data_IF_645620221728
#
_entry.id   IF_645620221728
#
_cell.length_a   1.000
_cell.length_b   1.000
_cell.length_c   1.000
_cell.angle_alpha   90.00
_cell.angle_beta   90.00
_cell.angle_gamma   90.00
#
_symmetry.space_group_name_H-M   'P 1'
#
loop_
_entity.id
_entity.type
_entity.pdbx_description
1 polymer ?
#
# COMPACT_ATOMS: atom_id res chain seq x y z
N UNK A 1 -17.63 -30.74 0.39
CA UNK A 1 -16.68 -29.17 0.30
C UNK A 1 -15.88 -29.23 -1.19
N UNK A 2 -16.47 -28.61 -2.13
CA UNK A 2 -16.10 -28.13 -3.21
C UNK A 2 -14.81 -27.17 -3.21
N UNK A 3 -14.11 -27.69 -3.80
CA UNK A 3 -12.54 -27.10 -3.80
C UNK A 3 -12.62 -25.69 -4.77
N UNK A 4 -12.87 -24.53 -4.15
CA UNK A 4 -12.27 -23.29 -3.98
C UNK A 4 -10.78 -23.01 -4.21
N UNK A 5 -10.42 -23.33 -5.05
CA UNK A 5 -9.09 -22.25 -5.11
C UNK A 5 -9.17 -21.31 -5.01
N UNK A 6 -8.57 -20.23 -4.10
CA UNK A 6 -8.79 -19.44 -3.99
C UNK A 6 -7.67 -18.69 -5.32
N UNK A 7 -7.96 -17.37 -5.87
CA UNK A 7 -6.88 -16.95 -6.61
C UNK A 7 -5.18 -16.78 -6.48
N UNK A 8 -5.34 -16.58 -5.09
CA UNK A 8 -3.96 -16.45 -4.08
C UNK A 8 -3.55 -17.69 -4.24
N UNK A 9 -4.13 -19.10 -3.46
CA UNK A 9 -3.86 -20.67 -3.89
C UNK A 9 -4.01 -20.99 -4.63
N UNK A 10 -4.50 -20.34 -5.95
CA UNK A 10 -3.98 -20.77 -7.61
C UNK A 10 -3.19 -20.53 -8.18
N UNK A 11 -2.66 -19.55 -7.47
CA UNK A 11 -1.33 -18.28 -8.15
C UNK A 11 -0.11 -18.90 -7.52
N UNK A 12 0.11 -19.33 -6.25
CA UNK A 12 1.25 -19.66 -5.49
C UNK A 12 1.04 -21.26 -5.81
N UNK A 13 0.15 -22.43 -6.00
CA UNK A 13 0.20 -23.23 -6.54
C UNK A 13 0.64 -23.50 -8.09
N UNK A 14 0.43 -23.01 -8.81
CA UNK A 14 0.85 -22.41 -10.36
C UNK A 14 2.46 -22.14 -10.65
N UNK A 15 2.90 -21.40 -9.85
CA UNK A 15 4.37 -20.73 -9.37
C UNK A 15 5.32 -22.14 -9.51
N UNK A 16 4.88 -22.58 -8.25
CA UNK A 16 5.38 -23.87 -7.70
C UNK A 16 5.84 -25.17 -8.88
N UNK A 17 4.55 -25.48 -9.76
CA UNK A 17 4.03 -26.56 -10.62
C UNK A 17 4.45 -26.02 -12.12
N UNK A 18 4.99 -25.23 -12.15
CA UNK A 18 5.10 -24.96 -13.88
C UNK A 18 6.53 -24.34 -14.44
N UNK A 19 7.22 -23.57 -13.83
CA UNK A 19 8.59 -23.20 -14.11
C UNK A 19 7.71 -21.80 -14.36
N UNK A 20 6.85 -21.17 -14.19
CA UNK A 20 6.78 -19.83 -14.38
C UNK A 20 7.23 -18.94 -13.57
N UNK A 21 7.97 -18.42 -14.67
CA UNK A 21 8.92 -16.94 -14.55
C UNK A 21 8.15 -16.10 -14.55
N UNK A 22 7.69 -15.26 -13.11
CA UNK A 22 7.05 -14.53 -12.72
C UNK A 22 7.94 -12.90 -12.98
N UNK A 23 7.83 -12.75 -14.08
CA UNK A 23 8.93 -11.47 -14.21
C UNK A 23 8.22 -10.43 -14.34
N UNK A 24 8.18 -9.36 -12.94
CA UNK A 24 7.47 -8.25 -13.33
C UNK A 24 8.13 -7.49 -14.07
N UNK A 25 8.48 -7.85 -15.15
CA UNK A 25 8.91 -7.03 -16.74
C UNK A 25 8.15 -5.57 -16.61
N UNK A 26 8.88 -4.59 -15.62
CA UNK A 26 8.49 -3.40 -16.62
C UNK A 26 7.11 -2.14 -15.35
N UNK A 27 7.42 -1.29 -15.56
CA UNK A 27 6.54 -0.21 -15.03
C UNK A 27 5.31 -0.73 -15.10
N UNK A 28 4.20 0.35 -14.45
CA UNK A 28 2.46 0.06 -15.00
C UNK A 28 2.88 0.51 -16.06
N UNK A 29 3.37 1.05 -17.11
CA UNK A 29 3.11 1.48 -18.46
C UNK A 29 3.28 0.80 -19.56
N UNK A 30 4.20 -0.17 -19.01
CA UNK A 30 4.62 -1.34 -19.92
C UNK A 30 3.94 -2.30 -19.16
N UNK A 31 3.21 -2.25 -18.40
CA UNK A 31 1.73 -3.31 -17.88
C UNK A 31 0.80 -3.16 -18.98
N UNK A 32 0.19 -1.60 -19.39
CA UNK A 32 -0.37 -1.16 -20.48
C UNK A 32 -0.42 -1.28 -21.73
N UNK A 33 1.18 -0.97 -21.48
CA UNK A 33 1.65 -1.02 -23.50
C UNK A 33 1.43 -2.60 -23.38
N UNK A 34 1.94 -3.63 -22.95
CA UNK A 34 1.67 -4.99 -22.84
C UNK A 34 0.40 -5.33 -22.84
N UNK A 35 -0.72 -4.88 -21.90
CA UNK A 35 -1.86 -5.28 -22.14
C UNK A 35 -2.93 -4.97 -23.74
N UNK A 36 -1.51 -3.58 -24.33
CA UNK A 36 -2.31 -2.85 -25.78
C UNK A 36 -1.30 -3.80 -26.82
N UNK A 37 -0.76 -5.04 -26.16
CA UNK A 37 0.02 -5.85 -27.67
C UNK A 37 -0.48 -7.03 -27.32
N UNK A 38 -1.09 -7.78 -28.17
CA UNK A 38 -1.67 -9.08 -28.27
C UNK A 38 -0.14 -10.13 -27.83
N UNK A 39 0.89 -9.75 -27.97
CA UNK A 39 1.54 -10.71 -27.75
C UNK A 39 2.55 -11.22 -26.38
N UNK A 40 2.28 -11.06 -25.31
CA UNK A 40 2.66 -10.78 -24.07
C UNK A 40 2.15 -12.68 -23.45
N UNK A 41 2.72 -13.52 -23.13
CA UNK A 41 2.97 -14.37 -22.53
C UNK A 41 1.05 -15.63 -22.60
N UNK A 42 1.06 -15.79 -23.50
CA UNK A 42 -0.58 -16.92 -23.37
C UNK A 42 -0.61 -17.82 -22.34
N UNK A 43 -0.84 -17.35 -21.18
CA UNK A 43 -1.89 -18.67 -20.46
C UNK A 43 -3.58 -18.74 -21.34
N UNK A 44 -3.07 -19.58 -21.65
CA UNK A 44 -4.41 -20.40 -22.34
C UNK A 44 -4.88 -20.88 -21.24
N UNK A 45 -6.13 -20.65 -20.70
CA UNK A 45 -6.99 -21.42 -20.12
C UNK A 45 -7.46 -21.92 -20.34
N UNK A 46 -6.93 -23.44 -20.39
CA UNK A 46 -8.14 -24.62 -20.75
C UNK A 46 -8.91 -24.80 -19.76
N UNK A 47 -10.05 -23.81 -19.17
CA UNK A 47 -10.87 -24.09 -18.74
C UNK A 47 -11.95 -25.40 -19.45
N UNK A 48 -12.27 -26.51 -18.95
CA UNK A 48 -13.04 -27.40 -19.97
C UNK A 48 -14.50 -26.85 -19.67
N UNK A 49 -14.83 -25.70 -19.71
CA UNK A 49 -15.97 -25.29 -20.16
C UNK A 49 -16.36 -25.12 -21.44
N UNK A 50 -17.11 -25.85 -21.87
CA UNK A 50 -17.96 -26.03 -23.36
C UNK A 50 -18.41 -25.00 -23.20
N UNK A 51 -18.12 -23.47 -24.14
CA UNK A 51 -18.93 -22.61 -24.75
C UNK A 51 -17.93 -21.75 -25.22
N UNK A 52 -17.59 -21.56 -26.39
CA UNK A 52 -16.43 -20.30 -27.52
C UNK A 52 -16.51 -19.25 -26.62
N UNK A 53 -15.91 -18.95 -25.96
CA UNK A 53 -14.94 -17.86 -26.18
C UNK A 53 -13.79 -17.82 -25.33
N UNK A 54 -12.10 -18.15 -25.75
CA UNK A 54 -10.84 -18.07 -25.53
C UNK A 54 -10.95 -16.53 -25.00
N UNK A 55 -11.19 -16.46 -23.88
CA UNK A 55 -10.65 -15.35 -23.64
C UNK A 55 -9.30 -15.30 -22.63
N UNK A 56 -8.50 -14.96 -22.87
CA UNK A 56 -7.17 -15.28 -22.29
C UNK A 56 -7.24 -14.05 -21.18
N UNK A 57 -7.32 -14.85 -20.08
CA UNK A 57 -7.22 -14.04 -18.97
C UNK A 57 -5.68 -13.60 -18.83
N UNK A 58 -4.98 -12.62 -19.21
CA UNK A 58 -3.70 -12.48 -18.72
C UNK A 58 -3.58 -12.26 -16.92
N UNK A 59 -3.25 -12.84 -16.24
CA UNK A 59 -3.04 -12.43 -14.61
C UNK A 59 -1.78 -11.83 -14.55
N UNK A 60 -2.26 -10.12 -14.54
CA UNK A 60 -0.68 -9.48 -13.55
C UNK A 60 -0.57 -9.91 -12.41
N UNK A 61 0.17 -9.62 -11.80
CA UNK A 61 0.58 -9.79 -10.65
C UNK A 61 1.00 -8.41 -10.19
N UNK A 62 -0.09 -7.85 -8.86
CA UNK A 62 -0.28 -6.92 -8.70
C UNK A 62 0.06 -6.74 -7.24
N UNK A 63 1.36 -5.89 -6.80
CA UNK A 63 1.77 -6.19 -5.75
C UNK A 63 1.31 -5.31 -4.72
N UNK A 64 0.38 -4.14 -5.15
CA UNK A 64 -0.33 -3.40 -4.48
C UNK A 64 -1.82 -3.88 -3.96
N UNK A 65 -2.61 -4.73 -4.14
CA UNK A 65 -2.88 -6.17 -3.96
C UNK A 65 -3.04 -6.73 -2.79
N UNK A 66 -1.49 -7.22 -2.32
CA UNK A 66 -0.90 -8.32 -1.71
C UNK A 66 -0.95 -7.09 -0.31
N UNK A 67 -0.61 -6.00 -0.48
CA UNK A 67 -1.02 -5.04 1.11
C UNK A 67 -2.27 -4.82 0.99
N UNK A 68 -2.88 -4.66 0.06
CA UNK A 68 -4.63 -4.49 0.35
C UNK A 68 -5.18 -5.76 1.12
N UNK A 69 -5.06 -6.70 1.09
CA UNK A 69 -5.20 -8.04 1.31
C UNK A 69 -4.84 -8.48 2.38
N UNK A 70 -3.79 -7.78 3.11
CA UNK A 70 -2.95 -8.18 4.13
C UNK A 70 -3.09 -7.31 5.29
N UNK A 71 -3.81 -5.85 4.94
CA UNK A 71 -3.96 -4.91 5.92
C UNK A 71 -5.99 -5.33 6.37
N UNK A 72 -6.64 -5.74 5.22
CA UNK A 72 -7.57 -6.43 5.23
C UNK A 72 -7.85 -7.10 6.55
N UNK A 73 -6.87 -8.38 5.96
CA UNK A 73 -6.61 -9.69 6.98
C UNK A 73 -6.56 -9.16 8.43
N UNK A 74 -5.56 -7.92 8.53
CA UNK A 74 -5.03 -7.44 9.94
C UNK A 74 -6.10 -6.40 10.70
N UNK A 75 -7.39 -6.23 9.74
CA UNK A 75 -8.13 -5.73 10.57
C UNK A 75 -9.35 -6.47 11.31
N UNK A 76 -9.34 -7.53 9.81
CA UNK A 76 -10.27 -8.99 10.39
C UNK A 76 -9.96 -9.42 11.94
N UNK A 77 -8.27 -9.81 12.12
CA UNK A 77 -7.90 -10.45 12.93
C UNK A 77 -6.42 -9.53 13.82
N UNK A 78 -7.28 -8.85 15.06
CA UNK A 78 -6.49 -7.96 16.14
C UNK A 78 -5.39 -8.92 16.49
N UNK A 79 -4.61 -9.41 15.48
CA UNK A 79 -3.24 -10.47 16.00
C UNK A 79 -1.74 -9.55 16.12
N UNK A 80 -0.70 -9.56 16.45
CA UNK A 80 1.03 -9.68 16.49
C UNK A 80 0.88 -10.23 14.71
N UNK A 81 0.71 -11.48 14.69
CA UNK A 81 1.05 -12.41 13.63
C UNK A 81 0.41 -11.29 12.35
N UNK A 82 -0.69 -11.05 12.39
CA UNK A 82 -1.17 -10.45 11.09
C UNK A 82 -0.47 -8.56 11.13
N UNK A 83 -0.02 -8.23 12.21
CA UNK A 83 0.61 -7.01 11.80
C UNK A 83 1.52 -7.35 11.01
N UNK A 84 2.95 -8.46 11.74
CA UNK A 84 4.32 -9.02 11.03
C UNK A 84 3.48 -9.88 9.67
N UNK A 85 2.24 -10.28 9.10
CA UNK A 85 2.59 -10.46 7.29
C UNK A 85 2.26 -9.07 6.75
N UNK A 86 1.60 -8.11 7.70
CA UNK A 86 0.91 -6.64 7.12
C UNK A 86 2.80 -6.84 6.56
N UNK A 87 3.71 -6.42 7.23
CA UNK A 87 4.92 -5.32 7.47
C UNK A 87 6.13 -6.24 6.14
N UNK A 88 5.94 -7.53 6.15
CA UNK A 88 5.98 -8.72 5.33
C UNK A 88 6.22 -8.48 3.88
N UNK A 89 4.75 -8.20 3.65
CA UNK A 89 3.83 -7.96 2.41
C UNK A 89 4.30 -6.65 2.10
N UNK A 90 4.67 -5.46 2.72
CA UNK A 90 5.28 -4.30 2.11
C UNK A 90 6.19 -4.17 1.67
N UNK A 91 7.60 -4.73 2.44
CA UNK A 91 8.65 -5.44 2.04
C UNK A 91 8.48 -6.19 0.78
N UNK A 92 7.57 -7.04 0.50
CA UNK A 92 8.10 -8.05 0.01
C UNK A 92 7.37 -7.27 -1.66
N UNK A 93 6.68 -6.64 -1.31
CA UNK A 93 5.60 -5.82 -2.36
C UNK A 93 6.92 -4.36 -3.24
N UNK A 94 7.83 -3.71 -2.35
CA UNK A 94 8.43 -2.69 -2.36
C UNK A 94 9.75 -3.98 -3.35
N UNK A 95 10.42 -4.19 -2.46
CA UNK A 95 11.29 -5.41 -3.56
C UNK A 95 11.09 -6.19 -4.63
N UNK A 96 9.50 -6.07 -5.11
CA UNK A 96 9.49 -6.57 -6.74
C UNK A 96 9.84 -5.43 -7.20
N UNK A 97 9.14 -3.91 -6.81
CA UNK A 97 9.34 -2.60 -7.66
C UNK A 97 10.51 -2.56 -8.07
N UNK A 98 11.80 -2.91 -7.34
CA UNK A 98 13.21 -2.72 -7.45
C UNK A 98 13.42 -3.51 -8.11
N UNK A 99 13.65 -4.96 -7.73
CA UNK A 99 13.66 -6.21 -8.28
C UNK A 99 12.94 -7.48 -8.97
N UNK A 100 12.83 -6.74 -9.88
CA UNK A 100 11.06 -7.46 -10.59
C UNK A 100 11.80 -8.97 -11.46
N UNK A 101 12.88 -9.25 -11.54
CA UNK A 101 12.96 -10.61 -11.69
C UNK A 101 13.05 -11.87 -10.57
N UNK A 102 13.10 -10.76 -9.38
CA UNK A 102 12.93 -11.75 -8.20
C UNK A 102 11.76 -12.46 -7.83
N UNK A 103 10.74 -11.31 -8.43
CA UNK A 103 9.21 -11.70 -8.01
C UNK A 103 8.61 -13.19 -7.63
N UNK A 104 9.25 -14.22 -8.70
CA UNK A 104 8.95 -15.49 -8.18
C UNK A 104 9.24 -16.26 -6.94
N UNK A 105 10.26 -15.71 -6.28
CA UNK A 105 11.61 -16.35 -5.19
C UNK A 105 10.78 -15.38 -3.88
N UNK A 106 10.43 -13.99 -4.25
CA UNK A 106 9.92 -12.95 -2.99
C UNK A 106 8.65 -13.97 -2.73
N UNK A 107 7.85 -14.44 -3.50
CA UNK A 107 6.17 -14.82 -3.45
C UNK A 107 6.75 -16.20 -3.26
N UNK A 108 7.45 -16.79 -3.08
CA UNK A 108 7.57 -18.38 -2.85
C UNK A 108 7.96 -18.48 -1.09
N UNK A 109 9.20 -17.25 -0.97
CA UNK A 109 9.29 -17.17 0.31
C UNK A 109 8.28 -16.71 1.06
N UNK A 110 7.28 -15.28 0.69
CA UNK A 110 6.41 -15.03 1.70
C UNK A 110 5.41 -15.84 1.93
N UNK A 111 5.17 -16.72 1.21
CA UNK A 111 4.20 -17.76 0.91
C UNK A 111 4.50 -19.10 2.08
N UNK A 112 5.51 -19.23 2.51
CA UNK A 112 6.59 -20.08 3.57
C UNK A 112 6.30 -19.52 5.05
N UNK A 113 6.58 -18.13 5.00
CA UNK A 113 6.60 -17.66 6.03
C UNK A 113 5.06 -16.87 6.92
N UNK A 114 4.32 -17.13 5.86
CA UNK A 114 2.97 -16.92 5.77
C UNK A 114 2.56 -18.25 7.11
N UNK A 115 2.79 -19.60 6.11
CA UNK A 115 3.05 -20.63 7.01
C UNK A 115 3.00 -20.77 8.00
N UNK A 116 4.30 -20.62 8.26
CA UNK A 116 4.96 -20.75 9.41
C UNK A 116 4.80 -19.89 10.81
N UNK A 117 4.13 -18.71 10.66
CA UNK A 117 3.71 -17.67 11.17
C UNK A 117 2.66 -17.94 11.38
N UNK A 118 1.53 -18.20 11.05
CA UNK A 118 0.05 -18.31 10.71
C UNK A 118 -0.24 -19.51 11.26
N UNK A 119 -1.30 -19.55 12.40
CA UNK A 119 -2.25 -20.84 12.40
C UNK A 119 -2.74 -21.52 11.12
N UNK A 120 -2.94 -22.78 11.28
CA UNK A 120 -3.62 -23.38 9.71
C UNK A 120 -4.79 -22.88 9.44
N UNK A 121 -5.70 -21.83 10.15
CA UNK A 121 -7.13 -21.24 10.75
C UNK A 121 -6.64 -20.08 9.83
N UNK A 122 -5.98 -19.46 10.20
CA UNK A 122 -5.42 -18.21 9.50
C UNK A 122 -5.02 -17.73 8.57
N UNK A 123 -4.35 -18.87 8.15
CA UNK A 123 -3.67 -19.06 6.47
C UNK A 123 -4.52 -19.36 5.79
N UNK A 124 -5.60 -20.11 6.20
CA UNK A 124 -6.48 -20.78 5.51
C UNK A 124 -7.40 -19.43 5.03
N UNK A 125 -7.44 -18.95 6.28
CA UNK A 125 -8.40 -17.81 5.83
C UNK A 125 -7.53 -16.47 5.42
N UNK A 126 -6.50 -15.67 5.51
CA UNK A 126 -5.80 -14.88 4.39
C UNK A 126 -5.92 -15.39 3.15
N UNK A 127 -5.55 -16.86 2.21
CA UNK A 127 -5.09 -17.10 1.49
C UNK A 127 -6.48 -17.27 0.51
N UNK A 128 -7.55 -18.05 1.54
CA UNK A 128 -9.34 -18.40 0.50
C UNK A 128 -10.09 -17.22 0.74
N UNK A 129 -9.78 -15.96 1.20
CA UNK A 129 -10.89 -14.79 1.28
C UNK A 129 -10.73 -14.05 0.02
N UNK A 130 -11.31 -13.72 -0.77
CA UNK A 130 -11.79 -12.68 -2.09
C UNK A 130 -11.50 -11.40 -0.93
N UNK A 131 -10.85 -10.50 -2.04
CA UNK A 131 -10.64 -9.35 -1.65
C UNK A 131 -11.81 -8.78 -2.70
N UNK A 132 -13.18 -8.17 -2.26
CA UNK A 132 -13.67 -8.08 -3.29
C UNK A 132 -13.43 -6.41 -3.82
N UNK A 133 -13.34 -6.19 -5.21
CA UNK A 133 -12.78 -4.39 -5.28
C UNK A 133 -13.52 -4.10 -6.72
N UNK A 134 -14.50 -3.37 -6.43
CA UNK A 134 -15.04 -2.90 -7.56
C UNK A 134 -13.70 -2.42 -9.21
N UNK A 135 -14.45 -1.55 -9.69
CA UNK A 135 -13.58 -1.06 -10.65
C UNK A 135 -13.14 0.10 -10.25
N UNK A 136 -12.28 1.03 -10.55
CA UNK A 136 -11.97 2.05 -9.39
C UNK A 136 -11.12 3.17 -10.90
N UNK A 137 -11.90 3.53 -11.54
CA UNK A 137 -11.11 4.53 -12.14
C UNK A 137 -10.64 5.49 -11.56
N UNK A 138 -10.52 6.02 -10.80
CA UNK A 138 -9.70 6.69 -10.32
C UNK A 138 -8.13 6.25 -9.83
N UNK A 139 -8.35 5.38 -8.74
CA UNK A 139 -6.90 5.08 -8.57
C UNK A 139 -6.32 4.67 -9.99
N UNK A 140 -6.87 3.63 -11.05
CA UNK A 140 -6.30 3.45 -12.01
C UNK A 140 -5.71 4.65 -12.61
N UNK A 141 -6.64 6.10 -13.00
CA UNK A 141 -5.97 6.99 -13.13
C UNK A 141 -5.15 7.70 -12.76
N UNK A 142 -4.71 7.93 -11.47
CA UNK A 142 -3.94 8.17 -10.28
C UNK A 142 -2.48 7.27 -10.44
N UNK A 143 -2.89 6.00 -10.62
CA UNK A 143 -1.85 4.99 -11.26
C UNK A 143 -0.76 5.05 -12.63
N UNK A 144 -0.94 6.47 -13.07
CA UNK A 144 -0.08 6.36 -14.35
C UNK A 144 1.52 7.00 -13.96
N UNK A 145 2.18 5.81 -14.34
CA UNK A 145 4.07 5.87 -14.22
C UNK A 145 4.67 7.49 -14.31
N UNK A 146 4.01 8.13 -15.42
CA UNK A 146 4.59 9.42 -15.57
C UNK A 146 4.35 10.57 -14.81
N UNK A 147 3.09 10.33 -14.29
CA UNK A 147 2.52 10.89 -13.32
C UNK A 147 3.27 10.52 -11.96
N UNK A 148 3.54 9.24 -11.35
CA UNK A 148 4.06 8.96 -9.94
C UNK A 148 5.42 9.45 -10.20
N UNK A 149 5.78 9.19 -11.52
CA UNK A 149 7.28 9.77 -11.81
C UNK A 149 8.05 11.59 -11.25
N UNK A 150 7.00 12.03 -11.99
CA UNK A 150 6.56 13.59 -11.83
C UNK A 150 6.40 14.07 -10.48
N UNK A 151 5.30 12.85 -9.37
CA UNK A 151 5.10 13.62 -8.58
C UNK A 151 6.15 13.38 -7.29
N UNK A 152 6.88 12.09 -7.89
CA UNK A 152 8.04 11.90 -6.91
C UNK A 152 9.13 12.99 -7.22
N UNK A 153 9.53 13.49 -8.16
CA UNK A 153 10.28 14.60 -8.06
C UNK A 153 9.76 15.71 -7.19
N UNK A 154 8.75 16.10 -7.90
CA UNK A 154 8.26 17.21 -6.79
C UNK A 154 8.94 16.91 -5.03
N UNK A 155 7.90 15.69 -4.90
CA UNK A 155 7.72 15.17 -3.30
C UNK A 155 9.90 15.46 -2.83
N UNK A 156 10.44 14.57 -3.95
CA UNK A 156 11.74 15.15 -3.69
C UNK A 156 11.96 16.38 -2.82
N UNK A 157 11.58 17.14 -3.67
CA UNK A 157 11.60 18.73 -3.79
C UNK A 157 10.95 19.46 -2.35
N UNK A 158 9.63 18.83 -2.35
CA UNK A 158 8.90 19.68 -0.72
C UNK A 158 9.16 19.17 0.52
N UNK A 159 9.88 17.67 0.26
CA UNK A 159 10.27 16.86 1.46
C UNK A 159 11.76 17.11 1.77
N UNK A 160 12.30 18.43 1.17
CA UNK A 160 13.59 18.77 1.27
C UNK A 160 15.05 17.65 1.15
N UNK A 161 14.81 16.48 0.35
CA UNK A 161 15.72 15.38 0.27
C UNK A 161 15.81 14.60 1.02
N UNK A 162 15.02 14.67 2.51
CA UNK A 162 14.93 13.79 4.36
C UNK A 162 14.52 12.24 4.15
N UNK A 163 14.82 11.33 4.55
CA UNK A 163 14.19 10.51 5.03
C UNK A 163 12.48 11.11 5.10
N UNK A 164 11.55 10.41 4.61
CA UNK A 164 10.30 9.75 4.73
C UNK A 164 9.45 8.99 5.39
N UNK A 165 8.57 9.00 6.65
CA UNK A 165 7.38 7.98 6.48
C UNK A 165 6.31 8.64 5.76
N UNK A 166 5.83 7.67 4.86
CA UNK A 166 4.85 7.97 3.53
C UNK A 166 4.44 7.36 3.72
N UNK A 167 2.74 7.49 4.79
CA UNK A 167 1.41 7.23 4.71
C UNK A 167 0.49 7.23 3.79
N UNK A 168 0.44 5.92 2.99
CA UNK A 168 -0.78 5.83 1.37
C UNK A 168 -2.03 5.57 2.32
N UNK A 169 -3.08 6.44 2.02
CA UNK A 169 -4.22 5.98 2.32
C UNK A 169 -5.18 5.31 1.81
N UNK A 170 -5.80 4.80 2.60
CA UNK A 170 -7.01 4.01 1.61
C UNK A 170 -6.28 2.83 0.97
N UNK A 171 -7.61 2.15 -0.09
CA UNK A 171 -7.29 0.94 -1.13
C UNK A 171 -6.54 2.08 -2.42
N UNK A 172 -7.19 3.18 -2.61
CA UNK A 172 -6.59 3.83 -3.60
C UNK A 172 -5.11 4.39 -3.61
N UNK A 173 -5.38 4.85 -2.46
CA UNK A 173 -3.72 5.36 -2.44
C UNK A 173 -2.60 4.87 -2.89
N UNK A 174 -2.58 3.38 -2.13
CA UNK A 174 -1.87 2.02 -1.68
C UNK A 174 -0.86 1.81 -3.46
N UNK A 175 -1.80 1.75 -4.14
CA UNK A 175 -1.27 1.70 -5.80
C UNK A 175 -0.32 2.86 -6.23
N UNK A 176 -0.17 4.03 -6.27
CA UNK A 176 -0.08 4.93 -6.69
C UNK A 176 1.15 5.74 -5.87
N UNK A 177 0.52 5.46 -4.48
CA UNK A 177 1.42 5.63 -3.60
C UNK A 177 3.20 4.71 -3.38
N UNK A 178 2.30 3.43 -3.56
CA UNK A 178 3.88 2.42 -3.64
C UNK A 178 4.87 3.17 -4.68
N UNK A 179 4.28 3.06 -5.90
CA UNK A 179 4.99 3.40 -7.63
C UNK A 179 5.66 5.14 -6.83
N UNK A 180 4.98 6.32 -6.48
CA UNK A 180 5.45 7.73 -6.16
C UNK A 180 6.99 7.28 -5.02
N UNK A 181 6.64 6.55 -3.71
CA UNK A 181 7.29 6.17 -2.93
C UNK A 181 8.87 5.09 -3.09
N UNK A 182 8.57 4.49 -4.37
CA UNK A 182 9.48 3.59 -5.20
C UNK A 182 10.30 4.59 -6.41
N UNK A 183 10.22 5.41 -7.01
CA UNK A 183 10.46 6.41 -7.70
C UNK A 183 11.15 7.43 -6.81
N UNK A 184 10.49 8.47 -5.54
CA UNK A 184 11.47 8.62 -4.21
C UNK A 184 12.52 8.49 -3.79
N UNK A 185 12.62 7.08 -3.74
CA UNK A 185 14.04 6.36 -3.20
C UNK A 185 14.81 6.00 -3.80
N UNK A 186 13.98 6.01 -5.32
CA UNK A 186 15.39 5.94 -6.66
C UNK A 186 16.18 7.20 -6.83
N UNK A 187 15.55 8.14 -6.40
CA UNK A 187 15.77 9.93 -6.69
C UNK A 187 16.61 10.37 -5.60
N UNK A 188 16.35 9.32 -4.32
CA UNK A 188 17.02 10.19 -3.21
C UNK A 188 18.59 9.16 -3.54
N UNK A 189 18.87 7.73 -3.35
CA UNK A 189 19.57 7.38 -4.41
C UNK A 189 20.62 7.35 -5.19
N UNK A 190 19.89 8.86 -5.93
CA UNK A 190 20.44 8.71 -7.15
C UNK A 190 21.30 10.30 -6.95
N UNK A 191 20.56 11.31 -6.26
CA UNK A 191 20.95 12.41 -5.79
C UNK A 191 22.26 11.98 -4.96
N UNK A 192 22.16 11.48 -3.79
CA UNK A 192 23.10 11.26 -3.27
C UNK A 192 23.38 9.26 -2.79
N UNK A 193 24.54 9.03 -3.42
CA UNK A 193 24.30 7.54 -3.38
C UNK A 193 25.11 6.81 -2.71
N UNK A 194 25.73 7.15 -1.10
CA UNK A 194 26.36 7.01 0.01
C UNK A 194 25.48 7.44 0.98
N UNK A 195 24.27 7.75 0.64
CA UNK A 195 23.19 7.39 1.82
C UNK A 195 22.10 6.52 1.60
N UNK A 196 22.12 5.57 2.31
CA UNK A 196 20.83 4.52 2.31
C UNK A 196 19.69 5.18 2.92
N UNK A 197 18.57 5.15 2.31
CA UNK A 197 17.12 5.62 2.32
C UNK A 197 16.70 4.76 3.55
N UNK A 198 16.35 5.38 5.08
CA UNK A 198 15.25 4.97 5.66
C UNK A 198 13.80 5.34 5.73
N UNK A 199 13.51 5.95 4.05
CA UNK A 199 12.38 6.30 4.27
C UNK A 199 11.43 4.67 4.51
N UNK A 200 9.98 5.27 4.90
CA UNK A 200 9.40 3.89 5.37
C UNK A 200 8.14 4.16 4.38
N UNK A 201 7.62 3.19 3.95
CA UNK A 201 6.00 3.45 3.12
C UNK A 201 5.38 2.60 4.13
N UNK A 202 4.14 3.08 4.39
CA UNK A 202 3.00 2.61 5.18
C UNK A 202 1.66 2.54 4.72
N UNK A 203 0.81 1.79 4.86
CA UNK A 203 -0.25 1.74 4.13
C UNK A 203 -1.59 1.94 5.66
N UNK A 204 -2.44 2.61 5.13
CA UNK A 204 -3.29 2.85 6.29
C UNK A 204 -4.96 2.79 5.82
N UNK A 205 -5.68 1.98 6.50
CA UNK A 205 -6.70 1.72 5.84
C UNK A 205 -7.76 3.15 6.25
N UNK A 206 -7.77 4.00 5.01
CA UNK A 206 -8.20 4.87 5.71
C UNK A 206 -9.48 5.38 4.46
N UNK A 207 -10.85 5.53 4.50
CA UNK A 207 -11.83 5.79 2.84
C UNK A 207 -13.22 6.18 3.39
N UNK A 208 -13.61 7.43 3.57
CA UNK A 208 -14.95 7.63 3.71
C UNK A 208 -15.92 7.95 2.95
N UNK A 209 -15.49 7.71 1.39
CA UNK A 209 -16.46 7.57 0.38
C UNK A 209 -16.70 6.05 0.51
N UNK A 210 -15.73 4.92 0.55
CA UNK A 210 -15.86 3.39 0.15
C UNK A 210 -16.30 2.78 1.35
N UNK A 211 -16.03 3.88 2.72
CA UNK A 211 -15.95 2.53 3.70
C UNK A 211 -16.43 3.76 4.99
N UNK A 212 -17.24 4.93 4.23
CA UNK A 212 -17.75 5.70 5.86
C UNK A 212 -17.05 5.97 7.08
N UNK A 213 -15.53 5.74 6.74
CA UNK A 213 -14.65 6.05 8.03
C UNK A 213 -14.39 7.59 8.44
N UNK A 214 -14.45 7.68 9.69
CA UNK A 214 -14.30 8.66 10.03
C UNK A 214 -12.48 9.09 10.61
N UNK A 215 -11.93 8.56 10.48
CA UNK A 215 -10.88 8.69 11.14
C UNK A 215 -9.85 7.18 10.55
N UNK A 216 -7.97 7.26 10.32
CA UNK A 216 -7.82 6.72 10.01
C UNK A 216 -7.46 5.33 10.85
N UNK A 217 -7.73 4.00 10.72
CA UNK A 217 -7.83 2.89 11.58
C UNK A 217 -6.36 1.87 11.85
N UNK A 218 -5.90 2.70 12.80
CA UNK A 218 -4.76 1.96 13.51
C UNK A 218 -5.00 1.30 14.63
N UNK A 219 -4.29 0.32 15.02
CA UNK A 219 -4.07 -0.40 16.63
C UNK A 219 -3.16 0.52 17.07
N UNK A 220 -3.08 0.90 18.47
CA UNK A 220 -2.18 1.20 19.51
C UNK A 220 -1.19 0.85 19.41
N UNK A 221 -0.69 -0.59 18.83
CA UNK A 221 0.91 -1.17 18.39
C UNK A 221 0.77 -0.44 17.18
N UNK A 222 0.34 -0.25 16.08
CA UNK A 222 0.60 0.42 14.88
C UNK A 222 1.08 1.61 15.67
N UNK A 223 0.28 2.30 16.09
CA UNK A 223 1.02 3.97 16.14
C UNK A 223 2.17 3.87 17.44
N UNK A 224 2.43 3.07 18.30
CA UNK A 224 3.70 3.02 19.08
C UNK A 224 4.63 2.92 18.27
N UNK A 225 4.50 1.59 17.16
CA UNK A 225 5.60 1.36 15.84
C UNK A 225 5.59 2.43 15.23
N UNK A 226 4.68 3.26 14.64
CA UNK A 226 5.19 4.38 13.73
C UNK A 226 5.34 5.29 14.49
N UNK A 227 5.24 5.82 15.55
CA UNK A 227 6.07 6.85 16.56
C UNK A 227 7.31 6.52 16.73
N UNK A 228 7.96 5.29 17.30
CA UNK A 228 9.41 5.02 17.01
C UNK A 228 10.31 5.44 15.78
N UNK A 229 9.15 4.90 14.20
CA UNK A 229 10.19 4.94 13.46
C UNK A 229 10.07 6.95 12.91
N UNK A 230 9.27 7.43 13.43
CA UNK A 230 9.10 8.93 12.65
C UNK A 230 10.25 9.99 12.80
N UNK A 231 10.68 9.47 14.15
CA UNK A 231 12.26 9.98 14.53
C UNK A 231 13.10 10.60 13.28
N UNK A 232 13.57 11.96 13.09
CA UNK A 232 14.45 12.46 11.80
C UNK A 232 13.92 12.54 10.31
N UNK A 233 12.22 11.81 10.20
CA UNK A 233 11.75 11.91 9.36
C UNK A 233 10.97 12.65 8.71
N UNK A 234 10.35 13.59 7.71
CA UNK A 234 9.02 14.69 7.06
C UNK A 234 7.88 13.16 6.74
N UNK A 235 7.08 13.41 7.13
CA UNK A 235 6.03 12.38 7.44
C UNK A 235 4.89 13.09 6.40
N UNK A 236 4.45 12.38 5.25
CA UNK A 236 3.89 12.62 4.07
C UNK A 236 2.70 11.51 4.25
N UNK A 237 1.41 12.39 4.20
CA UNK A 237 0.41 11.59 4.20
C UNK A 237 -0.16 11.74 3.00
N UNK A 238 -0.50 10.40 1.73
CA UNK A 238 -0.62 10.48 0.50
C UNK A 238 -2.06 9.95 0.16
N UNK A 239 -2.69 10.27 -0.66
CA UNK A 239 -3.93 9.93 -1.69
C UNK A 239 -3.94 9.67 -2.85
N UNK A 240 -4.83 9.28 -3.92
CA UNK A 240 -4.81 9.08 -4.96
C UNK A 240 -5.20 10.13 -5.79
N UNK A 241 -5.97 10.94 -5.01
CA UNK A 241 -6.43 12.42 -5.39
C UNK A 241 -6.53 12.80 -4.44
N UNK A 242 -6.60 14.63 -4.50
CA UNK A 242 -7.09 15.86 -3.88
C UNK A 242 -8.61 15.73 -3.77
N UNK A 243 -9.25 15.23 -4.62
CA UNK A 243 -11.14 15.22 -4.84
C UNK A 243 -11.67 16.61 -3.80
N UNK A 244 -12.11 16.58 -2.88
CA UNK A 244 -12.56 17.78 -2.15
C UNK A 244 -11.56 18.06 -0.98
N UNK A 245 -10.36 17.49 -0.41
CA UNK A 245 -9.56 17.36 0.33
C UNK A 245 -9.65 16.96 1.94
N UNK A 246 -11.41 16.36 1.88
CA UNK A 246 -11.90 16.50 3.60
C UNK A 246 -11.09 14.92 3.68
N UNK A 247 -10.67 14.20 2.75
CA UNK A 247 -10.10 12.87 3.30
C UNK A 247 -8.82 13.00 4.13
N UNK A 248 -8.20 13.72 2.74
CA UNK A 248 -6.59 14.15 3.55
C UNK A 248 -6.54 15.26 5.12
N UNK A 249 -7.33 16.24 4.68
CA UNK A 249 -7.95 16.81 5.51
C UNK A 249 -7.98 16.40 7.65
N UNK A 250 -9.06 15.66 7.05
CA UNK A 250 -9.31 14.56 8.49
C UNK A 250 -7.95 13.66 8.76
N UNK A 251 -7.46 13.16 7.68
CA UNK A 251 -6.13 11.94 8.46
C UNK A 251 -5.11 13.28 8.67
N UNK A 252 -4.55 14.24 8.10
CA UNK A 252 -3.81 14.98 8.44
C UNK A 252 -4.31 15.29 10.02
N UNK A 253 -5.49 15.73 10.46
CA UNK A 253 -5.88 16.25 12.10
C UNK A 253 -5.44 15.02 12.80
N UNK A 254 -5.64 13.95 12.37
CA UNK A 254 -5.46 12.47 13.27
C UNK A 254 -4.18 12.56 13.27
N UNK A 255 -3.00 12.52 12.25
CA UNK A 255 -1.92 12.36 12.54
C UNK A 255 -1.09 13.27 13.11
N UNK A 256 -1.63 14.53 13.26
CA UNK A 256 -0.96 15.74 14.02
C UNK A 256 -1.22 15.37 15.26
N UNK A 257 -2.20 14.58 15.75
CA UNK A 257 -2.27 14.35 16.87
C UNK A 257 -1.55 12.96 17.80
N UNK A 258 -1.61 11.83 16.85
CA UNK A 258 -0.88 11.20 17.04
C UNK A 258 0.58 11.29 17.22
N UNK A 259 1.03 11.89 16.39
CA UNK A 259 2.84 12.17 16.11
C UNK A 259 3.46 13.58 16.82
N UNK A 260 2.06 14.66 17.42
CA UNK A 260 2.21 15.35 18.09
C UNK A 260 3.12 16.10 17.47
N UNK A 261 2.81 16.78 16.36
CA UNK A 261 3.68 17.45 14.72
C UNK A 261 2.63 17.98 13.84
N UNK A 262 2.98 19.39 13.12
CA UNK A 262 2.12 20.41 12.61
C UNK A 262 2.70 20.76 11.41
N UNK A 263 4.08 19.85 11.34
CA UNK A 263 4.70 19.85 10.26
C UNK A 263 4.26 18.69 8.52
N UNK A 264 3.27 18.08 8.81
CA UNK A 264 2.88 17.04 8.03
C UNK A 264 2.81 17.45 6.53
N UNK A 265 3.33 16.79 5.50
CA UNK A 265 3.00 16.91 4.18
C UNK A 265 1.70 16.05 3.53
N UNK A 266 1.26 16.99 2.96
CA UNK A 266 -0.27 16.17 2.46
C UNK A 266 -0.25 16.63 0.93
N UNK A 267 -0.39 14.74 0.38
CA UNK A 267 0.46 14.86 -1.03
C UNK A 267 -0.63 14.20 -1.97
N UNK A 268 -0.70 14.39 -3.25
CA UNK A 268 -1.43 13.16 -3.93
C UNK A 268 -0.91 12.96 -5.37
N UNK A 269 -1.19 12.09 -5.48
CA UNK A 269 -0.79 12.18 -7.02
C UNK A 269 -2.16 12.19 -8.01
N UNK A 270 -2.39 13.03 -8.57
CA UNK A 270 -3.33 14.20 -9.55
C UNK A 270 -2.59 15.05 -10.45
N UNK A 271 -2.76 15.16 -11.47
CA UNK A 271 -1.95 15.69 -12.40
C UNK A 271 -2.31 17.51 -12.81
N UNK A 272 -3.04 18.07 -11.21
CA UNK A 272 -3.16 19.43 -10.60
C UNK A 272 -1.79 18.92 -9.68
N UNK A 273 -0.35 19.50 -10.27
CA UNK A 273 0.48 20.06 -8.93
C UNK A 273 0.56 21.06 -9.02
N UNK A 274 -0.50 21.65 -7.89
CA UNK A 274 -0.90 22.80 -7.26
C UNK A 274 -0.45 21.65 -5.50
N UNK A 275 0.11 22.45 -5.20
CA UNK A 275 0.84 22.07 -4.19
C UNK A 275 -0.68 22.37 -2.69
N UNK A 276 -1.55 20.98 -2.38
CA UNK A 276 -3.10 21.35 -1.74
C UNK A 276 -2.42 22.21 -0.98
N UNK A 277 -3.12 23.64 -1.49
CA UNK A 277 -3.15 24.71 -0.51
C UNK A 277 -2.85 24.91 0.58
N UNK A 278 -1.53 24.64 1.15
CA UNK A 278 -0.91 24.72 2.47
C UNK A 278 -2.13 25.58 3.53
N UNK A 279 -2.33 26.04 3.12
CA UNK A 279 -3.30 27.52 3.76
C UNK A 279 -4.66 27.55 3.63
N UNK A 280 -5.69 26.62 2.87
CA UNK A 280 -6.71 26.72 3.39
C UNK A 280 -7.04 26.08 4.61
N UNK A 281 -7.77 26.67 5.79
CA UNK A 281 -7.77 26.63 6.69
C UNK A 281 -9.20 26.76 6.55
N UNK A 282 -10.13 25.08 6.28
CA UNK A 282 -11.20 24.74 6.91
C UNK A 282 -11.05 24.39 8.47
N UNK A 283 -11.47 25.53 9.24
CA UNK A 283 -11.71 25.49 10.45
C UNK A 283 -12.68 24.63 10.62
N UNK A 284 -12.23 23.31 10.47
CA UNK A 284 -13.06 22.56 11.67
C UNK A 284 -12.75 22.44 12.96
N UNK A 285 -13.19 23.16 13.16
CA UNK A 285 -13.56 23.08 14.81
C UNK A 285 -15.29 22.49 14.45
N UNK A 286 -14.50 21.20 14.81
CA UNK A 286 -15.91 20.46 15.93
C UNK A 286 -14.82 19.83 16.50
N UNK A 287 -15.14 19.73 17.95
CA UNK A 287 -14.80 18.58 19.46
C UNK A 287 -13.93 17.50 18.56
N UNK A 288 -13.03 18.06 19.12
CA UNK A 288 -11.89 16.72 19.52
C UNK A 288 -11.42 16.80 21.10
N UNK A 289 -12.93 17.30 21.94
CA UNK A 289 -12.59 17.17 23.25
C UNK A 289 -12.70 15.80 24.09
N UNK A 290 -11.86 14.57 23.46
CA UNK A 290 -11.67 14.27 24.32
C UNK A 290 -10.11 12.77 23.71
N UNK A 291 -9.47 13.41 23.48
CA UNK A 291 -7.91 12.67 23.49
C UNK A 291 -7.37 13.48 24.27
N UNK A 292 -7.03 12.68 25.68
CA UNK A 292 -6.00 12.60 26.57
C UNK A 292 -4.43 12.29 25.58
N UNK A 293 -3.39 12.88 25.80
CA UNK A 293 -2.21 12.49 24.67
C UNK A 293 -1.86 11.42 25.52
N UNK A 294 -1.77 10.30 24.56
CA UNK A 294 -1.70 8.78 24.54
C UNK A 294 0.22 8.72 25.32
N UNK A 295 0.41 9.84 25.19
CA UNK A 295 1.83 10.05 26.23
C UNK A 295 1.21 9.98 27.67
N UNK A 296 -0.39 10.46 28.07
CA UNK A 296 -0.40 10.62 29.59
C UNK A 296 -0.81 9.01 30.02
N UNK A 297 -1.86 8.51 29.01
CA UNK A 297 -2.37 7.49 29.30
C UNK A 297 -1.58 5.99 29.23
N UNK A 298 -0.05 6.68 28.92
CA UNK A 298 1.00 5.33 28.84
C UNK A 298 2.07 5.69 29.83
N UNK A 299 1.72 6.41 30.27
CA UNK A 299 2.37 6.57 31.76
C UNK A 299 1.79 6.36 33.06
N UNK A 300 0.32 6.01 32.64
CA UNK A 300 -0.54 5.54 34.05
C UNK A 300 -0.78 3.82 34.06
N UNK A 301 -0.25 3.59 32.69
CA UNK A 301 -0.22 1.60 32.66
C UNK A 301 1.13 0.95 32.84
N UNK A 302 1.92 2.42 33.21
CA UNK A 302 2.99 1.08 33.32
C UNK A 302 3.80 1.30 35.11
N UNK A 303 3.00 1.45 35.76
CA UNK A 303 2.86 1.59 37.02
C UNK A 303 1.75 0.82 38.24
N UNK A 304 1.00 -0.07 37.33
CA UNK A 304 0.41 -1.51 38.23
C UNK A 304 0.86 -2.76 37.44
#
# INVERSE_FOLDING_TARGET
MTNHNSPLSLFFSKIKNNNITLEYCNTLDDIFEDLKQPKISKYIFNSNSSNNTKRNVNFAFHPPRIIRKLLEFKLGEYSENALECLNLGIESALEIYQNPKNTSNIITELDLTFKETLSTFEYAKLMYTFVNQESDRISLSASNPKLSYQNSQTLFNVAKQSDILFIALGYGGIMPGLDVFSHYVKTQKKQNPQLDSNSVFYPVRFSRFKLEEKEPNLSLQEILNLESIVDNKQIVIFDEETGTGLTMDLAKSYFETVFGRKDLICFANDSSVDEYNLNKKYAVEKDISFRLPLKKLIKSKLFF
#
